data_IF_740167649031
#
_entry.id   IF_740167649031
#
_cell.length_a   1.000
_cell.length_b   1.000
_cell.length_c   1.000
_cell.angle_alpha   90.00
_cell.angle_beta   90.00
_cell.angle_gamma   90.00
#
_symmetry.space_group_name_H-M   'P 1'
#
loop_
_entity.id
_entity.type
_entity.pdbx_description
1 polymer ?
#
# COMPACT_ATOMS: atom_id res chain seq x y z
N UNK A 1 -3.79 -0.19 -33.72
CA UNK A 1 -2.93 -0.27 -34.70
C UNK A 1 -2.48 -1.64 -35.44
N UNK A 2 -2.03 -1.85 -36.28
CA UNK A 2 -1.45 -3.59 -36.99
C UNK A 2 -0.27 -3.55 -36.44
N UNK A 3 0.05 -5.10 -36.33
CA UNK A 3 1.67 -5.22 -36.22
C UNK A 3 1.95 -6.66 -37.73
N UNK A 4 2.96 -5.91 -38.03
CA UNK A 4 3.88 -6.33 -39.11
C UNK A 4 4.93 -7.47 -38.70
N UNK A 5 5.33 -8.60 -38.89
CA UNK A 5 6.48 -9.23 -38.87
C UNK A 5 7.41 -9.27 -40.01
N UNK A 6 7.41 -8.24 -41.19
CA UNK A 6 8.51 -8.43 -42.15
C UNK A 6 9.73 -7.88 -42.04
N UNK A 7 10.74 -9.48 -42.40
CA UNK A 7 11.78 -9.50 -41.82
C UNK A 7 12.52 -9.70 -40.32
N UNK A 8 11.32 -10.52 -39.92
CA UNK A 8 11.51 -11.66 -38.38
C UNK A 8 11.46 -10.28 -37.56
N UNK A 9 11.47 -9.06 -37.44
CA UNK A 9 11.23 -8.05 -36.30
C UNK A 9 9.49 -7.90 -36.11
N UNK A 10 8.89 -8.05 -34.98
CA UNK A 10 7.76 -7.30 -35.21
C UNK A 10 7.59 -5.65 -34.99
N UNK A 11 7.23 -5.04 -36.13
CA UNK A 11 6.90 -3.50 -36.26
C UNK A 11 5.33 -2.91 -36.18
N UNK A 12 5.43 -2.05 -35.99
CA UNK A 12 3.98 -1.25 -36.23
C UNK A 12 3.88 -0.77 -37.85
N UNK A 13 2.93 -1.36 -38.31
CA UNK A 13 2.81 -1.33 -39.68
C UNK A 13 2.39 0.08 -40.30
N UNK A 14 3.30 -0.12 -40.92
CA UNK A 14 3.41 1.12 -41.88
C UNK A 14 4.74 2.25 -41.41
N UNK A 15 5.42 1.58 -40.26
CA UNK A 15 6.63 2.23 -39.94
C UNK A 15 7.78 1.78 -39.20
N UNK A 16 8.52 2.24 -39.16
CA UNK A 16 10.01 1.46 -38.52
C UNK A 16 10.01 1.03 -37.23
N UNK A 17 9.10 1.52 -36.35
CA UNK A 17 9.57 1.43 -34.43
C UNK A 17 9.11 -0.37 -34.41
N UNK A 18 9.41 -0.62 -34.08
CA UNK A 18 9.28 -2.29 -33.49
C UNK A 18 8.58 -2.14 -32.18
N UNK A 19 7.83 -3.42 -32.03
CA UNK A 19 7.08 -3.45 -30.69
C UNK A 19 7.79 -3.22 -29.71
N UNK A 20 8.99 -3.78 -29.22
CA UNK A 20 10.13 -3.74 -28.21
C UNK A 20 10.43 -2.46 -27.78
N UNK A 21 10.46 -1.42 -28.92
CA UNK A 21 10.76 0.18 -28.35
C UNK A 21 9.35 0.96 -28.15
N UNK A 22 8.40 0.28 -28.42
CA UNK A 22 6.98 0.78 -27.96
C UNK A 22 6.84 0.57 -26.40
N UNK A 23 7.02 -0.96 -26.37
CA UNK A 23 6.80 -1.16 -24.91
C UNK A 23 8.02 -0.69 -24.08
N UNK A 24 9.26 -0.38 -24.70
CA UNK A 24 9.82 0.14 -23.95
C UNK A 24 9.83 1.21 -23.38
N UNK A 25 9.82 2.58 -24.02
CA UNK A 25 9.28 3.49 -23.88
C UNK A 25 7.76 4.18 -23.19
N UNK A 26 7.04 2.81 -23.18
CA UNK A 26 5.81 2.96 -22.31
C UNK A 26 6.23 2.49 -20.69
N UNK A 27 7.09 1.43 -20.40
CA UNK A 27 7.44 1.51 -19.19
C UNK A 27 7.98 2.17 -18.84
N UNK A 28 9.46 2.98 -19.72
CA UNK A 28 10.49 3.61 -18.71
C UNK A 28 10.19 4.90 -18.45
N UNK A 29 8.77 5.47 -19.10
CA UNK A 29 8.12 6.43 -18.65
C UNK A 29 6.41 6.59 -18.47
N UNK A 30 6.04 7.42 -18.00
CA UNK A 30 4.17 7.47 -18.20
C UNK A 30 3.55 6.76 -19.41
N UNK A 31 2.65 6.34 -19.79
CA UNK A 31 1.94 5.87 -20.55
C UNK A 31 2.05 7.10 -21.81
N UNK A 32 1.95 8.14 -21.38
CA UNK A 32 1.71 9.06 -22.34
C UNK A 32 3.00 9.94 -22.88
N UNK A 33 4.36 10.36 -21.50
CA UNK A 33 5.27 10.73 -21.89
C UNK A 33 5.76 9.60 -22.90
N UNK A 34 5.96 8.62 -23.19
CA UNK A 34 6.39 6.97 -23.62
C UNK A 34 5.52 7.25 -25.56
N UNK A 35 3.98 7.77 -25.47
CA UNK A 35 3.61 7.78 -26.67
C UNK A 35 4.25 9.23 -27.03
N UNK A 36 4.45 10.32 -26.64
CA UNK A 36 5.06 11.49 -27.26
C UNK A 36 6.29 11.16 -27.38
N UNK A 37 7.29 10.68 -26.57
CA UNK A 37 8.47 10.85 -27.06
C UNK A 37 8.75 9.86 -28.52
N UNK A 38 7.72 8.76 -28.69
CA UNK A 38 7.62 8.02 -29.79
C UNK A 38 6.90 8.64 -31.05
N UNK A 39 6.28 9.76 -30.86
CA UNK A 39 5.43 10.73 -31.43
C UNK A 39 5.08 9.63 -33.25
N UNK A 40 4.22 8.42 -32.61
CA UNK A 40 4.32 7.95 -33.96
C UNK A 40 2.48 8.15 -34.39
N UNK A 41 2.20 8.81 -35.77
CA UNK A 41 0.84 8.76 -35.81
C UNK A 41 0.15 7.72 -35.91
N UNK A 42 -1.05 7.59 -35.06
CA UNK A 42 -2.26 6.50 -34.57
C UNK A 42 -2.12 6.02 -34.31
N UNK A 43 -0.92 6.10 -33.07
CA UNK A 43 -1.02 5.42 -31.73
C UNK A 43 -0.71 6.28 -30.63
N UNK A 44 -1.93 6.45 -30.16
CA UNK A 44 -2.39 6.91 -29.04
C UNK A 44 -2.64 5.90 -27.64
N UNK A 45 -3.41 6.49 -26.69
CA UNK A 45 -3.76 5.37 -25.59
C UNK A 45 -4.77 4.45 -25.79
N UNK A 46 -6.00 5.07 -26.81
CA UNK A 46 -6.83 4.03 -26.87
C UNK A 46 -6.40 2.74 -28.05
N UNK A 47 -5.17 3.27 -29.05
CA UNK A 47 -4.41 2.44 -29.81
C UNK A 47 -3.60 1.34 -29.22
N UNK A 48 -2.34 1.71 -28.22
CA UNK A 48 -1.57 0.89 -27.64
C UNK A 48 -1.78 -0.37 -27.34
N UNK A 49 -3.28 -0.51 -26.93
CA UNK A 49 -3.36 -1.95 -25.92
C UNK A 49 -3.36 -2.92 -26.71
N UNK A 50 -3.80 -3.08 -28.27
CA UNK A 50 -3.32 -4.39 -29.03
C UNK A 50 -2.26 -4.69 -29.50
N UNK A 51 -1.09 -3.29 -29.58
CA UNK A 51 0.11 -3.38 -29.48
C UNK A 51 0.99 -4.16 -28.46
N UNK A 52 0.35 -3.86 -27.09
CA UNK A 52 1.37 -4.67 -25.83
C UNK A 52 0.56 -5.54 -26.07
N UNK A 53 -0.75 -6.53 -26.18
CA UNK A 53 -1.07 -7.71 -26.58
C UNK A 53 -0.49 -8.49 -26.70
N UNK A 54 -0.41 -8.31 -28.26
CA UNK A 54 0.96 -8.71 -29.18
C UNK A 54 2.15 -9.44 -28.56
N UNK A 55 2.64 -8.56 -28.03
CA UNK A 55 4.13 -9.03 -27.10
C UNK A 55 4.15 -9.15 -25.88
N UNK A 56 2.98 -9.09 -24.80
CA UNK A 56 2.15 -9.79 -23.62
C UNK A 56 2.01 -11.30 -23.97
N UNK A 57 1.38 -11.32 -25.31
CA UNK A 57 0.61 -12.88 -25.35
C UNK A 57 2.22 -13.87 -25.98
N UNK A 58 3.01 -13.06 -26.07
CA UNK A 58 3.92 -14.11 -27.08
C UNK A 58 3.87 -14.54 -28.67
N UNK A 59 2.61 -13.78 -28.98
CA UNK A 59 2.53 -13.50 -30.53
C UNK A 59 3.45 -13.50 -31.27
N UNK A 60 4.52 -12.99 -31.15
CA UNK A 60 6.14 -13.05 -31.90
C UNK A 60 6.88 -14.42 -32.21
N UNK A 61 6.16 -15.27 -30.97
CA UNK A 61 6.73 -16.79 -31.24
C UNK A 61 6.37 -17.23 -32.17
N UNK A 62 5.01 -17.07 -32.59
CA UNK A 62 3.84 -18.00 -33.59
C UNK A 62 4.24 -17.60 -35.16
N UNK A 63 4.37 -15.89 -34.93
CA UNK A 63 5.15 -15.14 -35.53
C UNK A 63 6.78 -15.46 -36.41
N UNK A 64 7.66 -16.24 -35.68
CA UNK A 64 8.87 -16.24 -35.68
C UNK A 64 9.70 -15.41 -35.82
N UNK A 65 8.99 -14.24 -35.04
CA UNK A 65 9.99 -12.74 -34.67
C UNK A 65 10.50 -12.72 -33.77
N UNK A 66 11.32 -11.51 -33.66
CA UNK A 66 11.57 -11.10 -32.00
C UNK A 66 12.30 -9.61 -32.29
N UNK A 67 11.99 -8.65 -31.55
CA UNK A 67 12.57 -7.47 -31.17
C UNK A 67 14.09 -7.20 -31.04
N UNK A 68 15.01 -6.27 -31.42
CA UNK A 68 15.95 -5.99 -31.33
C UNK A 68 16.06 -5.52 -29.59
N UNK A 69 16.78 -6.38 -28.50
CA UNK A 69 17.43 -6.34 -27.26
C UNK A 69 16.31 -7.11 -26.50
N UNK A 70 15.09 -7.73 -27.11
CA UNK A 70 14.62 -8.66 -26.23
C UNK A 70 15.20 -10.22 -26.18
N UNK A 71 15.38 -10.64 -24.83
CA UNK A 71 15.64 -11.80 -24.80
C UNK A 71 14.87 -13.43 -25.61
N UNK A 72 14.19 -12.99 -25.69
CA UNK A 72 13.39 -14.15 -26.83
C UNK A 72 14.73 -14.31 -28.06
N UNK A 73 15.08 -12.92 -28.52
CA UNK A 73 15.79 -13.26 -29.61
C UNK A 73 17.02 -14.09 -29.49
N UNK A 74 17.98 -14.00 -28.42
CA UNK A 74 18.92 -14.82 -27.96
C UNK A 74 18.24 -16.22 -27.80
N UNK A 75 17.13 -16.31 -27.00
CA UNK A 75 16.79 -17.63 -27.03
C UNK A 75 16.18 -18.45 -28.31
N UNK A 76 15.70 -17.41 -29.25
CA UNK A 76 15.03 -17.95 -30.32
C UNK A 76 16.32 -18.10 -31.62
N UNK A 77 17.67 -17.34 -31.19
CA UNK A 77 19.04 -18.03 -31.34
C UNK A 77 19.54 -18.87 -31.11
N UNK A 78 19.48 -19.90 -30.11
CA UNK A 78 19.76 -20.47 -29.74
C UNK A 78 21.55 -19.72 -28.61
N UNK A 79 21.11 -19.12 -28.29
CA UNK A 79 22.68 -17.88 -27.71
C UNK A 79 22.53 -18.09 -26.20
N UNK A 80 22.73 -19.11 -25.45
CA UNK A 80 23.42 -19.31 -24.21
C UNK A 80 24.32 -18.49 -23.03
N UNK A 81 25.21 -18.18 -23.81
CA UNK A 81 26.44 -17.28 -23.18
C UNK A 81 27.30 -16.37 -24.16
N UNK A 82 27.46 -15.23 -23.90
CA UNK A 82 28.23 -14.33 -24.32
C UNK A 82 28.92 -14.72 -25.33
N UNK A 83 30.05 -15.91 -25.46
CA UNK A 83 30.78 -16.10 -25.83
C UNK A 83 30.10 -16.46 -27.29
N UNK A 84 28.99 -17.47 -27.50
CA UNK A 84 28.21 -17.89 -28.33
C UNK A 84 27.29 -16.78 -28.88
N UNK A 85 27.01 -15.69 -28.21
CA UNK A 85 26.33 -14.29 -29.06
C UNK A 85 27.78 -13.64 -29.60
N UNK A 86 28.82 -13.42 -29.11
CA UNK A 86 29.88 -12.60 -29.89
C UNK A 86 30.48 -13.85 -31.37
N UNK A 87 30.11 -14.75 -31.51
CA UNK A 87 30.81 -15.58 -32.25
C UNK A 87 29.30 -16.02 -33.20
N UNK A 88 28.22 -15.59 -32.78
CA UNK A 88 27.13 -15.20 -34.21
C UNK A 88 27.05 -13.78 -34.80
N UNK A 89 28.18 -13.11 -34.54
CA UNK A 89 28.10 -11.70 -35.20
C UNK A 89 29.46 -11.44 -36.20
N UNK A 90 29.75 -11.14 -36.71
CA UNK A 90 31.00 -11.06 -37.85
C UNK A 90 32.16 -10.06 -36.85
N UNK A 91 31.58 -9.18 -36.35
CA UNK A 91 32.77 -8.43 -35.69
C UNK A 91 31.45 -7.34 -34.43
N UNK A 92 31.89 -7.30 -33.23
CA UNK A 92 31.20 -5.77 -32.29
C UNK A 92 32.25 -4.59 -31.70
N UNK A 93 32.23 -4.15 -32.37
CA UNK A 93 33.05 -2.94 -31.60
C UNK A 93 32.24 -1.67 -30.93
N UNK A 94 33.41 -2.22 -30.05
CA UNK A 94 32.66 -0.77 -28.48
C UNK A 94 33.55 0.24 -28.65
N UNK A 95 32.53 1.50 -28.33
CA UNK A 95 33.07 2.50 -27.62
C UNK A 95 33.36 3.09 -29.27
N UNK A 96 34.14 3.69 -29.20
CA UNK A 96 35.42 4.24 -30.04
C UNK A 96 35.69 3.67 -30.93
N UNK A 97 35.62 1.54 -30.63
CA UNK A 97 36.49 1.07 -31.48
C UNK A 97 38.04 0.43 -30.78
N UNK A 98 38.41 0.85 -30.06
CA UNK A 98 39.38 0.34 -28.53
C UNK A 98 39.07 -1.29 -29.06
N UNK A 99 37.93 -1.60 -28.66
CA UNK A 99 37.31 -3.06 -28.54
C UNK A 99 36.71 -3.67 -28.93
N UNK A 100 37.28 -4.25 -29.89
CA UNK A 100 36.72 -5.43 -30.85
C UNK A 100 36.27 -6.86 -30.53
N UNK A 101 34.86 -6.72 -30.44
CA UNK A 101 35.02 -8.82 -30.51
C UNK A 101 34.90 -9.44 -32.03
N UNK A 102 36.02 -9.90 -32.19
CA UNK A 102 35.66 -11.04 -33.26
C UNK A 102 35.00 -12.37 -33.19
N UNK A 103 34.17 -12.48 -34.18
CA UNK A 103 33.08 -13.13 -34.19
C UNK A 103 33.34 -14.40 -35.53
N UNK A 104 31.84 -14.91 -35.94
CA UNK A 104 31.86 -16.03 -37.24
C UNK A 104 30.97 -15.56 -38.07
N UNK A 105 30.38 -14.88 -37.57
CA UNK A 105 28.87 -14.23 -38.07
C UNK A 105 29.20 -13.12 -39.63
N UNK A 106 27.86 -12.82 -40.06
CA UNK A 106 27.74 -12.05 -41.30
C UNK A 106 27.55 -10.47 -40.74
N UNK A 107 27.62 -9.95 -39.46
CA UNK A 107 26.50 -9.01 -39.13
C UNK A 107 27.87 -8.09 -38.13
N UNK A 108 27.99 -6.85 -38.62
CA UNK A 108 28.69 -6.20 -37.64
C UNK A 108 28.19 -5.38 -36.76
N UNK A 109 27.97 -5.23 -35.28
CA UNK A 109 27.55 -4.36 -34.51
C UNK A 109 28.17 -3.54 -33.98
N UNK A 110 27.67 -2.06 -33.70
CA UNK A 110 28.37 -1.01 -33.16
C UNK A 110 27.49 -0.91 -31.50
N UNK A 111 28.15 -0.85 -30.82
CA UNK A 111 27.86 -0.61 -29.11
C UNK A 111 28.67 0.22 -28.05
N UNK A 112 27.95 1.28 -27.35
CA UNK A 112 28.28 2.78 -27.04
C UNK A 112 29.19 2.48 -25.86
N UNK A 113 29.19 1.05 -25.45
CA UNK A 113 30.15 0.70 -24.54
C UNK A 113 29.95 -0.74 -24.14
N UNK A 114 30.86 -1.37 -22.97
CA UNK A 114 30.55 -2.84 -22.75
C UNK A 114 29.59 -3.23 -21.79
N UNK A 115 29.12 -2.15 -20.79
CA UNK A 115 27.37 -2.08 -19.98
C UNK A 115 26.17 -2.14 -21.29
N UNK A 116 26.26 -1.56 -22.10
CA UNK A 116 25.17 -1.42 -22.93
C UNK A 116 25.48 -3.08 -23.67
N UNK A 117 26.54 -3.62 -24.65
CA UNK A 117 26.47 -4.85 -25.50
C UNK A 117 26.13 -5.83 -23.74
N UNK A 118 26.22 -5.75 -22.60
CA UNK A 118 25.49 -6.70 -21.57
C UNK A 118 24.08 -6.77 -21.39
N UNK A 119 23.76 -5.30 -21.94
CA UNK A 119 22.37 -5.44 -22.18
C UNK A 119 21.73 -5.98 -23.40
N UNK A 120 22.19 -5.81 -24.01
CA UNK A 120 22.23 -6.03 -25.55
C UNK A 120 22.16 -7.91 -25.64
N UNK A 121 23.43 -8.89 -25.30
CA UNK A 121 23.23 -10.23 -25.24
C UNK A 121 21.99 -10.76 -24.17
N UNK A 122 22.34 -10.30 -22.58
CA UNK A 122 21.37 -10.65 -21.72
C UNK A 122 19.99 -10.81 -22.37
N UNK A 123 19.69 -9.65 -22.64
CA UNK A 123 18.37 -9.63 -23.56
C UNK A 123 16.96 -8.75 -22.43
N UNK A 124 16.10 -8.31 -22.82
CA UNK A 124 14.85 -7.73 -21.61
C UNK A 124 13.96 -8.23 -21.93
N UNK A 125 13.28 -8.67 -21.15
CA UNK A 125 11.51 -9.25 -20.93
C UNK A 125 10.80 -8.53 -21.60
N UNK A 126 10.66 -7.92 -22.69
CA UNK A 126 9.63 -7.27 -23.15
C UNK A 126 8.66 -7.65 -23.39
N UNK A 127 7.90 -9.08 -23.06
CA UNK A 127 6.59 -9.43 -22.83
C UNK A 127 6.48 -9.23 -21.39
N UNK A 128 7.01 -8.82 -20.51
CA UNK A 128 7.04 -8.85 -19.56
C UNK A 128 6.66 -7.23 -18.83
N UNK A 129 7.47 -6.43 -19.83
CA UNK A 129 7.00 -5.04 -19.68
C UNK A 129 5.88 -4.79 -20.24
N UNK A 130 5.47 -4.99 -21.29
CA UNK A 130 4.17 -4.74 -21.89
C UNK A 130 3.26 -5.36 -21.35
N UNK A 131 3.19 -6.46 -20.69
CA UNK A 131 1.90 -6.92 -19.04
C UNK A 131 1.92 -5.63 -18.53
N UNK A 132 3.43 -4.88 -18.28
CA UNK A 132 3.65 -3.78 -16.93
C UNK A 132 2.24 -2.92 -17.48
N UNK A 133 2.56 -2.62 -18.93
CA UNK A 133 1.70 -1.29 -19.53
C UNK A 133 0.65 -1.12 -19.73
N UNK A 134 0.21 -2.55 -20.41
CA UNK A 134 -1.06 -3.15 -20.66
C UNK A 134 -2.22 -2.50 -19.12
N UNK A 135 -1.34 -2.95 -17.37
CA UNK A 135 -2.20 -2.93 -16.57
C UNK A 135 -1.79 -1.30 -16.46
N UNK A 136 -1.34 -0.25 -16.54
CA UNK A 136 -0.59 1.23 -16.47
C UNK A 136 -2.17 1.62 -17.33
N UNK A 137 -2.11 1.03 -18.48
CA UNK A 137 -2.95 1.26 -19.75
C UNK A 137 -4.81 1.27 -19.00
N UNK A 138 -5.22 -0.26 -18.70
CA UNK A 138 -6.47 -0.39 -18.26
C UNK A 138 -7.09 0.30 -17.25
N UNK A 139 -6.41 0.07 -15.73
CA UNK A 139 -6.41 -0.05 -14.79
C UNK A 139 -6.10 1.58 -13.98
N UNK A 140 -5.20 2.42 -15.08
CA UNK A 140 -4.19 3.35 -14.40
C UNK A 140 -3.17 2.39 -13.99
N UNK A 141 -2.41 3.17 -12.87
CA UNK A 141 -1.49 2.38 -12.11
C UNK A 141 -2.32 1.79 -10.81
N UNK A 142 -2.98 0.77 -11.09
CA UNK A 142 -3.53 -0.06 -9.54
C UNK A 142 -5.08 -0.71 -9.89
N UNK A 143 -4.86 -2.04 -8.83
CA UNK A 143 -6.01 -2.31 -8.03
C UNK A 143 -6.74 -3.30 -8.64
N UNK A 144 -6.42 -4.86 -9.02
CA UNK A 144 -7.34 -5.88 -9.58
C UNK A 144 -8.66 -6.18 -8.76
N UNK A 145 -8.78 -5.79 -7.03
CA UNK A 145 -9.65 -6.00 -6.48
C UNK A 145 -9.99 -5.48 -5.51
N UNK A 146 -10.17 -4.06 -5.82
CA UNK A 146 -11.12 -2.90 -5.27
C UNK A 146 -11.73 -1.84 -6.29
N UNK A 147 -12.72 -2.04 -6.36
CA UNK A 147 -13.82 -1.02 -7.44
C UNK A 147 -13.19 0.35 -6.64
N UNK A 148 -12.30 1.23 -7.20
CA UNK A 148 -11.94 2.73 -6.70
C UNK A 148 -10.35 2.94 -6.71
N UNK A 149 -10.30 4.16 -6.58
CA UNK A 149 -9.11 5.34 -7.24
C UNK A 149 -8.03 5.09 -5.31
N UNK A 150 -7.34 6.10 -5.34
CA UNK A 150 -6.21 5.72 -4.61
C UNK A 150 -7.18 5.68 -3.24
N UNK A 151 -6.03 5.17 -2.28
CA UNK A 151 -6.76 5.27 -0.72
C UNK A 151 -6.35 6.81 -0.17
N UNK A 152 -5.67 7.14 -0.62
CA UNK A 152 -5.14 9.05 -0.66
C UNK A 152 -4.52 9.54 -2.28
N UNK A 153 -4.94 10.58 -2.55
CA UNK A 153 -3.90 11.13 -3.40
C UNK A 153 -2.76 11.31 -3.43
N UNK A 154 -2.17 12.06 -4.19
CA UNK A 154 -0.57 12.84 -4.60
C UNK A 154 -0.32 13.37 -3.63
N UNK A 155 0.18 13.30 -2.48
CA UNK A 155 1.15 13.93 -1.41
C UNK A 155 -0.46 13.83 -0.27
N UNK A 156 -1.14 13.30 -0.42
CA UNK A 156 -2.42 13.05 0.68
C UNK A 156 -1.99 11.99 1.70
N UNK A 157 -0.70 11.49 1.82
CA UNK A 157 -0.25 10.22 2.44
C UNK A 157 1.50 10.66 2.47
N UNK A 158 2.08 10.17 3.76
CA UNK A 158 3.53 10.39 4.11
C UNK A 158 4.35 9.71 2.75
N UNK A 159 4.98 9.94 1.85
CA UNK A 159 6.51 8.76 1.28
C UNK A 159 7.25 7.89 2.45
N UNK A 160 6.80 7.10 2.45
CA UNK A 160 7.72 5.65 2.86
C UNK A 160 8.97 5.55 2.15
N UNK A 161 10.05 6.06 2.61
CA UNK A 161 11.68 5.93 1.61
C UNK A 161 12.59 4.61 2.38
N UNK A 162 12.52 3.88 1.72
CA UNK A 162 14.16 3.14 2.14
C UNK A 162 15.23 2.99 1.66
N UNK A 163 15.86 3.20 2.74
CA UNK A 163 17.27 3.65 2.66
C UNK A 163 18.01 2.34 2.46
N UNK A 164 18.86 2.18 0.69
CA UNK A 164 19.78 1.05 0.37
C UNK A 164 19.51 -0.42 1.27
N UNK A 165 17.60 -0.50 0.54
CA UNK A 165 17.21 -1.66 1.29
C UNK A 165 18.28 -3.26 0.81
N UNK A 166 18.31 -4.02 1.35
CA UNK A 166 18.92 -5.53 1.54
C UNK A 166 18.68 -6.52 0.66
N UNK A 167 17.39 -6.54 1.38
CA UNK A 167 16.37 -7.81 1.12
C UNK A 167 15.22 -7.68 0.20
N UNK A 168 14.93 -8.10 -1.04
CA UNK A 168 13.51 -7.83 -1.71
C UNK A 168 12.77 -8.04 -0.86
N UNK A 169 12.90 -9.28 -0.62
CA UNK A 169 11.78 -10.06 0.77
C UNK A 169 11.07 -8.90 1.37
N UNK A 170 12.32 -8.65 2.18
CA UNK A 170 11.38 -7.17 2.85
C UNK A 170 11.28 -6.01 2.05
N UNK A 171 11.50 -5.62 0.97
CA UNK A 171 10.85 -4.73 0.30
C UNK A 171 9.28 -5.04 0.11
N UNK A 172 9.11 -6.25 -0.16
CA UNK A 172 7.59 -6.95 -0.27
C UNK A 172 7.14 -6.61 0.81
N UNK A 173 7.65 -7.45 1.99
CA UNK A 173 6.68 -6.85 3.12
C UNK A 173 6.65 -5.47 3.63
N UNK A 174 7.71 -4.56 3.34
CA UNK A 174 7.27 -3.27 3.58
C UNK A 174 5.91 -2.31 2.13
N UNK A 175 6.01 -3.30 1.46
CA UNK A 175 5.00 -2.81 0.49
C UNK A 175 3.51 -3.41 1.21
N UNK A 176 3.66 -4.42 1.92
CA UNK A 176 2.47 -5.23 2.01
C UNK A 176 1.90 -4.54 3.40
N UNK A 177 3.34 -3.94 4.47
CA UNK A 177 2.41 -3.00 5.17
C UNK A 177 1.84 -1.72 4.89
N UNK A 178 2.83 -1.30 4.12
CA UNK A 178 2.36 -0.17 3.34
C UNK A 178 0.69 -0.18 2.76
N UNK A 179 0.38 -0.98 1.87
CA UNK A 179 -0.70 -1.50 1.23
C UNK A 179 -1.70 -1.76 2.61
N UNK A 180 -1.58 -2.45 3.62
CA UNK A 180 -2.38 -2.60 4.77
C UNK A 180 -2.96 -1.62 5.50
N UNK A 181 -1.84 0.10 5.74
CA UNK A 181 -2.24 1.31 6.16
C UNK A 181 -3.05 2.15 4.90
N UNK A 182 -3.07 1.95 3.53
CA UNK A 182 -3.12 2.89 2.94
C UNK A 182 -1.59 3.90 2.74
N UNK A 183 -0.92 3.72 2.78
CA UNK A 183 0.25 4.27 2.17
C UNK A 183 1.02 3.99 1.29
N UNK A 184 0.67 5.12 -0.06
CA UNK A 184 0.55 4.22 -1.67
C UNK A 184 1.90 4.71 -2.02
N UNK A 185 2.84 5.87 -1.63
CA UNK A 185 4.04 6.17 -2.16
C UNK A 185 5.21 5.69 -1.01
N UNK A 186 5.80 4.89 -2.34
CA UNK A 186 7.06 3.50 -1.71
C UNK A 186 8.58 4.24 -2.50
N UNK A 187 9.27 5.03 -1.83
CA UNK A 187 10.43 5.80 -2.70
C UNK A 187 11.66 4.19 -1.94
N UNK A 188 12.38 3.81 -2.97
CA UNK A 188 13.60 3.29 -3.06
C UNK A 188 14.80 3.95 -3.08
N UNK A 189 16.41 4.41 -1.98
CA UNK A 189 17.18 4.56 -2.50
C UNK A 189 18.58 3.42 -2.97
N UNK A 190 18.46 3.40 -3.61
CA UNK A 190 19.78 2.79 -3.87
C UNK A 190 19.65 1.52 -3.64
N UNK A 191 18.37 0.06 -3.88
CA UNK A 191 18.50 -0.78 -3.56
C UNK A 191 19.40 -1.78 -4.26
N UNK A 192 19.80 -2.42 -3.18
CA UNK A 192 20.71 -3.34 -3.06
C UNK A 192 20.96 -4.69 -4.95
N UNK A 193 19.55 -5.25 -4.64
CA UNK A 193 19.14 -6.05 -5.55
C UNK A 193 19.01 -5.29 -7.07
N UNK A 194 19.06 -3.78 -7.70
CA UNK A 194 18.18 -3.00 -8.32
C UNK A 194 16.81 -3.40 -8.04
N UNK A 195 16.01 -2.48 -8.90
CA UNK A 195 15.06 -2.15 -9.06
C UNK A 195 14.06 -2.55 -10.64
N UNK A 196 13.37 -2.52 -11.09
CA UNK A 196 12.29 -3.28 -10.52
C UNK A 196 12.89 -4.33 -10.15
N UNK A 197 12.13 -5.25 -8.80
CA UNK A 197 12.59 -6.27 -8.39
C UNK A 197 11.22 -7.96 -8.43
N UNK A 198 11.81 -8.91 -9.19
CA UNK A 198 10.22 -9.95 -9.16
C UNK A 198 10.41 -10.72 -7.59
N UNK A 199 10.95 -10.84 -7.06
CA UNK A 199 10.96 -11.47 -5.61
C UNK A 199 10.59 -10.71 -4.36
N UNK A 200 10.47 -9.23 -4.74
CA UNK A 200 9.99 -8.20 -3.91
C UNK A 200 8.45 -7.98 -3.99
N UNK A 201 8.22 -8.37 -5.15
CA UNK A 201 6.48 -8.51 -5.53
C UNK A 201 5.92 -10.01 -5.46
N UNK A 202 6.56 -11.06 -5.48
CA UNK A 202 6.19 -12.07 -5.33
C UNK A 202 5.96 -11.88 -3.08
N UNK A 203 7.16 -11.94 -2.42
CA UNK A 203 6.84 -11.66 -1.32
C UNK A 203 5.75 -10.37 -0.76
N UNK A 204 5.64 -9.02 -1.88
CA UNK A 204 4.40 -8.44 -1.21
C UNK A 204 2.98 -9.21 -1.27
N UNK A 205 2.54 -9.98 -1.62
CA UNK A 205 1.76 -10.87 -1.19
C UNK A 205 0.13 -10.36 -1.80
N UNK A 206 -0.01 -9.90 -2.96
CA UNK A 206 -1.29 -8.64 -3.38
C UNK A 206 -0.65 -7.54 -3.35
N UNK A 207 0.24 -7.14 -2.65
CA UNK A 207 0.13 -5.70 -2.44
C UNK A 207 1.44 -5.23 -3.71
N UNK A 208 1.24 -6.04 -4.66
CA UNK A 208 2.01 -5.24 -6.09
C UNK A 208 2.31 -4.62 -6.58
N UNK A 209 0.39 -3.47 -6.58
CA UNK A 209 0.59 -2.59 -6.76
C UNK A 209 1.89 -1.12 -6.08
N UNK A 210 2.19 -1.71 -4.69
CA UNK A 210 3.19 -0.48 -4.01
C UNK A 210 4.69 -0.80 -4.53
N UNK A 211 4.93 -2.28 -5.03
CA UNK A 211 6.19 -2.15 -5.76
C UNK A 211 5.86 -1.47 -6.94
N UNK A 212 5.07 -2.06 -8.00
CA UNK A 212 5.14 -1.31 -9.34
C UNK A 212 5.21 -0.21 -9.25
N UNK A 213 4.61 0.56 -8.57
CA UNK A 213 4.07 1.82 -8.24
C UNK A 213 5.74 2.78 -7.86
N UNK A 214 6.64 1.96 -6.90
CA UNK A 214 7.34 2.57 -6.34
C UNK A 214 8.62 3.52 -7.26
N UNK A 215 9.20 4.11 -6.69
CA UNK A 215 10.09 4.70 -7.75
C UNK A 215 12.10 4.48 -6.76
N UNK A 216 12.48 4.16 -7.77
CA UNK A 216 13.91 3.58 -7.30
C UNK A 216 14.36 5.22 -7.40
N UNK A 217 15.80 5.48 -6.52
CA UNK A 217 16.40 6.88 -7.00
C UNK A 217 18.26 6.33 -6.51
N UNK A 218 18.80 6.82 -7.10
CA UNK A 218 20.38 6.43 -7.77
C UNK A 218 20.99 7.38 -5.39
N UNK A 219 20.11 8.34 -5.36
CA UNK A 219 20.90 9.17 -3.83
C UNK A 219 19.75 9.77 -3.42
N UNK A 220 19.70 9.89 -2.03
CA UNK A 220 19.13 10.24 -1.39
C UNK A 220 18.66 11.54 -1.22
N UNK A 221 19.20 12.32 -1.88
CA UNK A 221 18.94 14.26 -2.44
C UNK A 221 18.16 14.08 -3.54
N UNK A 222 18.26 13.15 -4.39
CA UNK A 222 16.76 13.04 -5.23
C UNK A 222 15.25 12.29 -4.33
N UNK A 223 15.57 11.25 -3.56
CA UNK A 223 14.49 10.65 -3.24
C UNK A 223 13.50 11.56 -1.95
N UNK A 224 14.01 12.76 -1.85
CA UNK A 224 13.52 13.74 -0.88
C UNK A 224 13.07 14.87 -1.71
N UNK A 225 14.06 15.45 -2.52
CA UNK A 225 13.86 16.76 -3.47
C UNK A 225 12.54 17.67 -3.24
N UNK A 226 11.41 16.77 -3.40
CA UNK A 226 10.20 17.23 -3.85
C UNK A 226 9.37 17.19 -2.28
N UNK A 227 9.99 16.49 -0.98
CA UNK A 227 9.31 16.73 0.60
C UNK A 227 9.62 18.16 1.11
N UNK A 228 8.54 18.25 2.21
CA UNK A 228 8.72 19.64 2.98
C UNK A 228 8.85 19.29 4.33
N UNK A 229 8.79 17.90 4.75
CA UNK A 229 9.02 17.58 6.06
C UNK A 229 9.41 16.28 6.03
N UNK A 230 10.25 15.69 6.25
CA UNK A 230 10.87 14.29 6.82
C UNK A 230 11.37 13.44 7.72
N UNK A 231 10.95 12.47 8.57
CA UNK A 231 11.10 11.98 9.73
C UNK A 231 12.41 10.86 9.11
N UNK A 232 13.27 10.43 10.31
CA UNK A 232 14.25 9.50 10.70
C UNK A 232 14.25 8.89 11.67
N UNK A 233 13.47 7.34 11.18
CA UNK A 233 13.37 6.16 11.87
C UNK A 233 14.64 5.90 12.29
N UNK A 234 15.12 5.71 13.93
CA UNK A 234 15.76 5.01 14.75
C UNK A 234 15.66 4.81 15.95
N UNK A 235 16.47 3.43 16.04
CA UNK A 235 16.73 2.87 17.65
C UNK A 235 17.96 2.88 18.41
N UNK A 236 19.01 3.84 17.59
CA UNK A 236 20.03 4.68 18.40
C UNK A 236 20.06 6.26 18.97
N UNK A 237 20.23 6.28 20.14
CA UNK A 237 20.57 7.56 20.41
C UNK A 237 21.82 8.45 19.31
N UNK A 238 21.11 9.68 19.17
CA UNK A 238 22.23 10.39 17.80
C UNK A 238 22.56 11.64 18.64
N UNK A 239 23.75 12.46 18.81
CA UNK A 239 24.19 13.20 19.06
C UNK A 239 23.99 14.48 18.09
N UNK A 240 22.90 14.69 17.68
CA UNK A 240 22.36 15.29 16.83
C UNK A 240 20.94 16.49 17.33
N UNK A 241 21.11 17.97 17.59
CA UNK A 241 20.09 18.78 17.93
C UNK A 241 18.69 18.58 17.01
N UNK A 242 18.40 17.77 17.18
CA UNK A 242 16.96 17.58 16.52
C UNK A 242 15.84 17.30 16.98
N UNK A 243 14.48 17.10 16.76
CA UNK A 243 13.35 16.93 17.62
C UNK A 243 13.44 15.18 17.56
N UNK A 244 13.25 14.55 18.43
CA UNK A 244 12.71 13.17 18.98
C UNK A 244 11.37 13.26 19.12
N UNK A 245 11.03 11.95 18.50
CA UNK A 245 9.17 11.86 18.30
C UNK A 245 9.22 10.60 18.63
N UNK A 246 8.01 10.53 19.24
CA UNK A 246 7.18 9.01 19.37
C UNK A 246 6.66 9.03 17.69
N UNK A 247 6.45 7.66 17.36
CA UNK A 247 5.31 7.54 16.57
C UNK A 247 4.34 8.01 16.12
N UNK A 248 3.60 8.39 17.09
CA UNK A 248 2.04 8.93 17.55
C UNK A 248 2.44 10.12 17.29
N UNK A 249 3.51 11.17 18.04
CA UNK A 249 3.87 12.80 17.67
C UNK A 249 4.53 12.81 16.20
N UNK A 250 5.11 12.19 15.57
CA UNK A 250 5.42 12.38 14.25
C UNK A 250 4.36 12.32 13.39
N UNK A 251 2.95 11.39 13.50
CA UNK A 251 1.91 11.06 12.66
C UNK A 251 0.83 12.42 12.73
N UNK A 252 0.85 12.88 13.63
CA UNK A 252 0.16 14.15 14.18
C UNK A 252 0.83 15.06 13.36
N UNK A 253 1.94 15.72 13.69
CA UNK A 253 3.05 16.46 12.71
C UNK A 253 2.48 16.50 11.40
N UNK A 254 2.91 15.18 10.99
CA UNK A 254 2.48 15.09 9.24
C UNK A 254 1.21 15.10 8.70
N UNK A 255 0.42 14.76 9.76
CA UNK A 255 -1.42 15.25 9.22
C UNK A 255 -1.56 16.31 9.12
N UNK A 256 -1.13 17.49 10.03
CA UNK A 256 -1.23 18.31 10.20
C UNK A 256 -0.60 19.78 8.96
N UNK A 257 0.74 18.75 8.64
CA UNK A 257 1.66 19.59 7.41
C UNK A 257 0.72 18.89 6.04
N UNK A 258 0.03 17.78 5.73
CA UNK A 258 -0.51 17.44 4.95
C UNK A 258 -1.55 18.20 4.79
N UNK A 259 -2.23 18.56 5.66
CA UNK A 259 -3.77 18.71 5.65
C UNK A 259 -3.22 20.19 5.20
N UNK A 260 -1.95 21.14 5.41
CA UNK A 260 -1.67 22.57 4.74
C UNK A 260 -1.20 21.99 3.20
N UNK A 261 -1.04 20.93 3.25
CA UNK A 261 -0.88 20.80 1.36
C UNK A 261 0.85 20.51 1.75
N UNK A 262 1.45 20.20 2.42
CA UNK A 262 2.86 20.33 2.66
C UNK A 262 3.14 18.25 1.72
N UNK A 263 4.25 18.10 1.30
CA UNK A 263 4.73 16.99 1.03
C UNK A 263 5.88 16.59 2.57
N UNK A 264 5.22 15.27 2.74
CA UNK A 264 5.49 14.55 4.19
C UNK A 264 6.32 13.24 3.82
N UNK A 265 7.54 12.60 4.64
CA UNK A 265 8.42 11.63 4.04
C UNK A 265 8.64 10.82 5.37
N UNK A 266 8.96 9.45 5.62
CA UNK A 266 9.45 8.44 6.46
C UNK A 266 10.64 7.96 6.28
N UNK A 267 11.95 8.21 6.64
CA UNK A 267 12.90 7.56 6.09
C UNK A 267 13.52 6.29 7.13
N UNK A 268 13.53 5.51 6.40
CA UNK A 268 14.35 4.04 7.20
C UNK A 268 15.48 3.99 6.26
N UNK A 269 16.26 2.97 7.67
CA UNK A 269 17.58 2.35 6.68
C UNK A 269 17.51 0.90 6.78
N UNK A 270 18.74 1.20 6.43
CA UNK A 270 19.32 -0.75 6.49
C UNK A 270 19.12 -1.41 7.15
N UNK A 271 18.81 -3.24 6.91
CA UNK A 271 18.44 -3.84 8.18
C UNK A 271 19.43 -3.97 9.04
N UNK A 272 20.72 -3.63 8.82
CA UNK A 272 21.73 -4.00 9.70
C UNK A 272 22.39 -2.67 10.40
N UNK A 273 22.62 -1.64 10.04
CA UNK A 273 23.44 -0.42 10.74
C UNK A 273 22.36 0.84 10.84
N UNK A 274 21.19 0.32 10.01
CA UNK A 274 20.06 1.52 10.26
C UNK A 274 20.66 2.95 9.21
N UNK A 275 20.01 4.10 9.67
CA UNK A 275 20.69 4.78 8.42
C UNK A 275 22.03 5.43 9.45
N UNK A 276 23.08 6.17 8.51
CA UNK A 276 24.01 6.43 8.39
C UNK A 276 23.89 7.89 9.05
N UNK A 277 24.90 8.87 9.86
CA UNK A 277 24.97 10.53 10.28
C UNK A 277 24.38 11.42 9.49
N UNK A 278 24.83 10.93 8.48
CA UNK A 278 24.19 12.14 7.19
C UNK A 278 23.16 11.85 6.19
N UNK A 279 22.94 10.78 6.30
CA UNK A 279 21.46 10.22 5.80
C UNK A 279 19.84 10.91 7.33
N UNK A 280 20.52 10.81 8.45
CA UNK A 280 19.64 11.42 9.76
C UNK A 280 19.66 12.62 9.75
N UNK A 281 20.84 13.71 9.41
CA UNK A 281 21.10 14.70 9.33
C UNK A 281 20.46 15.50 8.06
N UNK A 282 19.72 14.71 7.31
CA UNK A 282 18.77 15.34 6.23
C UNK A 282 17.55 15.25 6.42
N UNK A 283 17.18 14.72 7.85
CA UNK A 283 15.45 14.54 8.15
C UNK A 283 15.34 15.83 9.07
N UNK A 284 14.23 16.12 9.50
CA UNK A 284 13.41 17.59 9.91
C UNK A 284 13.47 16.85 11.58
N UNK A 285 13.32 15.94 11.94
CA UNK A 285 12.72 15.38 13.10
C UNK A 285 13.54 13.88 13.25
N UNK A 286 14.25 12.64 14.31
CA UNK A 286 14.31 11.55 14.58
C UNK A 286 12.87 11.13 14.82
N UNK A 287 12.66 9.90 14.89
CA UNK A 287 11.37 8.77 15.43
C UNK A 287 12.26 7.33 15.72
N UNK A 288 11.49 7.87 17.41
CA UNK A 288 12.10 6.39 18.27
C UNK A 288 11.26 5.55 18.80
N UNK A 289 10.80 4.71 18.16
CA UNK A 289 9.83 3.61 18.75
C UNK A 289 10.24 2.72 19.78
N UNK A 290 8.93 3.21 21.00
CA UNK A 290 9.40 2.88 22.29
C UNK A 290 9.50 0.93 22.17
N UNK A 291 10.50 0.49 22.34
CA UNK A 291 10.86 -0.91 22.43
C UNK A 291 11.68 -1.30 23.40
N UNK A 292 11.73 -2.67 23.85
CA UNK A 292 12.83 -2.59 24.84
C UNK A 292 14.27 -2.90 25.02
N UNK A 293 14.71 -1.94 25.63
CA UNK A 293 15.56 -0.97 25.23
C UNK A 293 17.14 -2.32 25.22
N UNK A 294 16.80 -3.62 25.72
CA UNK A 294 17.60 -5.07 25.28
C UNK A 294 17.56 -5.61 24.51
N UNK A 295 16.83 -5.02 23.41
CA UNK A 295 16.62 -5.68 22.02
C UNK A 295 15.80 -4.65 21.07
N UNK A 296 16.52 -3.51 20.67
CA UNK A 296 15.70 -2.31 20.29
C UNK A 296 15.61 -2.23 18.80
N UNK A 297 16.18 -3.62 18.06
CA UNK A 297 16.58 -3.56 16.66
C UNK A 297 14.68 -4.09 16.23
N UNK A 298 14.21 -3.63 15.18
CA UNK A 298 12.93 -3.97 14.92
C UNK A 298 13.74 -4.56 13.51
N UNK A 299 12.31 -5.45 12.60
CA UNK A 299 12.82 -5.72 11.43
C UNK A 299 12.56 -4.15 10.56
N UNK A 300 12.68 -4.12 9.33
CA UNK A 300 12.76 -2.97 8.75
C UNK A 300 11.09 -2.97 8.23
N UNK A 301 10.33 -4.13 7.90
CA UNK A 301 8.53 -4.24 7.61
C UNK A 301 8.28 -4.03 8.75
N UNK A 302 8.62 -4.30 9.86
CA UNK A 302 7.47 -4.03 10.97
C UNK A 302 7.83 -2.59 11.69
N UNK A 303 8.93 -1.91 11.35
CA UNK A 303 9.06 -0.86 11.51
C UNK A 303 7.48 0.37 10.84
N UNK A 304 8.21 -0.17 9.52
CA UNK A 304 7.32 0.28 8.80
C UNK A 304 6.06 0.22 9.12
N UNK A 305 5.58 -1.11 9.59
CA UNK A 305 3.70 -1.50 9.79
C UNK A 305 3.63 -0.68 11.27
N UNK A 306 4.40 -0.19 11.99
CA UNK A 306 4.16 0.45 13.25
C UNK A 306 3.78 1.66 12.78
N UNK A 307 4.56 2.68 12.08
CA UNK A 307 4.46 3.78 11.34
C UNK A 307 3.19 4.05 10.66
N UNK A 308 2.64 3.12 10.31
CA UNK A 308 1.55 2.66 8.77
C UNK A 308 0.25 2.49 9.74
N UNK A 309 0.53 1.67 10.71
CA UNK A 309 -0.74 1.59 11.96
C UNK A 309 -1.04 3.00 12.75
N UNK A 310 -0.02 4.14 13.25
CA UNK A 310 -0.13 5.23 13.47
C UNK A 310 -1.03 5.95 13.00
N UNK A 311 -0.26 6.20 11.19
CA UNK A 311 -1.19 6.38 9.94
C UNK A 311 -2.71 6.07 9.92
N UNK A 312 -3.04 4.92 10.08
CA UNK A 312 -4.38 4.54 10.12
C UNK A 312 -4.70 4.58 11.19
N UNK A 313 -4.89 4.81 12.54
CA UNK A 313 -5.23 4.74 13.63
C UNK A 313 -5.48 6.33 13.71
N UNK A 314 -4.71 7.39 13.51
CA UNK A 314 -5.25 8.63 13.30
C UNK A 314 -5.74 9.40 13.16
N UNK A 315 -6.52 8.42 11.74
CA UNK A 315 -7.69 8.49 11.21
C UNK A 315 -9.07 8.87 11.74
N UNK A 316 -9.06 9.66 12.04
CA UNK A 316 -10.83 10.04 13.13
C UNK A 316 -12.07 9.46 12.13
N UNK A 317 -11.99 9.58 11.08
CA UNK A 317 -13.37 8.79 9.89
C UNK A 317 -13.10 7.92 9.68
N UNK A 318 -12.47 6.82 10.38
CA UNK A 318 -12.05 5.53 9.65
C UNK A 318 -12.74 4.16 10.86
N UNK A 319 -13.59 3.39 9.88
CA UNK A 319 -13.89 2.33 10.37
C UNK A 319 -12.83 1.38 10.58
N UNK A 320 -13.09 0.66 11.58
CA UNK A 320 -12.01 -0.60 12.17
C UNK A 320 -12.86 -2.05 11.78
N UNK A 321 -11.81 -2.60 11.20
CA UNK A 321 -12.05 -3.63 10.18
C UNK A 321 -12.57 -3.39 9.17
N UNK A 322 -13.20 -4.58 8.15
CA UNK A 322 -13.52 -4.53 6.51
C UNK A 322 -14.77 -4.23 6.77
N UNK A 323 -15.33 -3.16 6.26
CA UNK A 323 -16.14 -2.46 5.45
C UNK A 323 -16.78 -3.25 4.75
N UNK A 324 -17.72 -4.12 4.37
CA UNK A 324 -18.15 -4.35 3.23
C UNK A 324 -19.53 -3.97 2.63
N UNK A 325 -20.23 -4.24 1.56
CA UNK A 325 -21.71 -3.26 1.15
C UNK A 325 -22.83 -3.60 2.18
N UNK A 326 -22.46 -4.52 3.09
CA UNK A 326 -23.73 -4.93 4.13
C UNK A 326 -23.07 -4.28 5.28
N UNK A 327 -22.25 -4.12 5.73
CA UNK A 327 -21.54 -3.63 7.18
C UNK A 327 -21.25 -2.06 7.04
N UNK A 328 -21.63 -1.80 8.54
CA UNK A 328 -21.10 -0.20 8.54
C UNK A 328 -19.79 -0.05 9.79
N UNK A 329 -19.23 1.10 9.18
CA UNK A 329 -18.06 2.00 10.18
C UNK A 329 -18.38 1.01 11.19
N UNK A 330 -17.50 0.64 11.79
CA UNK A 330 -17.11 -0.08 13.57
C UNK A 330 -16.50 1.14 13.98
N UNK A 331 -16.54 1.89 15.03
CA UNK A 331 -15.90 2.26 15.28
C UNK A 331 -15.51 2.14 17.34
N UNK A 332 -14.64 3.33 17.59
CA UNK A 332 -14.21 2.86 19.23
C UNK A 332 -15.70 2.56 19.71
N UNK A 333 -15.50 1.93 21.00
CA UNK A 333 -16.68 1.57 22.04
C UNK A 333 -17.81 1.13 21.62
N UNK A 334 -18.74 1.23 22.69
CA UNK A 334 -20.19 0.12 22.46
C UNK A 334 -20.95 0.18 20.98
N UNK A 335 -20.86 -0.90 20.10
CA UNK A 335 -21.53 -1.13 19.32
C UNK A 335 -23.19 -1.48 19.20
N UNK A 336 -23.70 0.18 19.57
CA UNK A 336 -25.13 0.06 19.84
C UNK A 336 -25.88 -0.59 18.57
N UNK A 337 -25.14 -0.72 17.36
CA UNK A 337 -26.71 -0.62 15.97
C UNK A 337 -27.10 0.11 15.85
N UNK A 338 -28.60 0.11 15.82
CA UNK A 338 -29.19 1.09 15.74
C UNK A 338 -29.66 2.15 16.82
N UNK A 339 -30.02 1.43 17.72
CA UNK A 339 -30.42 1.74 19.13
C UNK A 339 -29.78 3.18 19.66
N UNK A 340 -30.53 3.82 20.11
CA UNK A 340 -29.69 4.86 20.81
C UNK A 340 -29.35 5.04 22.24
N UNK A 341 -28.68 5.39 22.98
CA UNK A 341 -28.55 5.50 24.25
C UNK A 341 -29.82 5.84 25.01
N UNK A 342 -29.90 5.57 26.26
CA UNK A 342 -31.30 5.72 26.78
C UNK A 342 -30.86 7.16 26.94
N UNK A 343 -32.22 7.50 27.32
CA UNK A 343 -32.36 8.92 28.19
C UNK A 343 -31.65 9.08 29.60
N UNK A 344 -31.68 10.31 30.27
CA UNK A 344 -31.66 10.26 31.96
C UNK A 344 -33.31 10.06 32.27
N UNK A 345 -34.27 10.13 31.45
CA UNK A 345 -35.58 10.01 31.75
C UNK A 345 -36.10 8.62 31.79
N UNK A 346 -35.28 7.55 30.57
CA UNK A 346 -36.04 6.18 30.52
C UNK A 346 -35.00 5.73 31.94
N UNK A 347 -34.08 6.04 32.06
CA UNK A 347 -33.22 5.31 32.79
C UNK A 347 -33.66 6.11 34.56
N UNK A 348 -34.54 6.60 34.55
CA UNK A 348 -34.80 7.51 35.70
C UNK A 348 -36.23 6.60 36.29
N UNK A 349 -36.87 6.60 35.05
CA UNK A 349 -38.48 5.40 35.36
C UNK A 349 -37.79 4.52 35.56
N UNK A 350 -36.72 3.83 35.22
CA UNK A 350 -36.66 2.22 35.35
C UNK A 350 -36.27 2.38 37.01
N UNK A 351 -35.17 3.34 37.32
CA UNK A 351 -35.27 3.13 38.71
C UNK A 351 -35.99 3.15 39.61
N UNK A 352 -36.80 4.31 39.37
CA UNK A 352 -38.12 3.75 40.01
C UNK A 352 -39.49 2.91 39.98
N UNK A 353 -39.41 2.20 39.09
CA UNK A 353 -39.86 1.29 38.93
C UNK A 353 -39.47 -0.21 39.87
N UNK A 354 -38.29 -0.52 39.61
CA UNK A 354 -37.67 -1.45 39.93
C UNK A 354 -37.49 -1.06 41.82
N UNK A 355 -37.20 0.16 41.94
CA UNK A 355 -37.11 0.40 44.16
C UNK A 355 -38.19 0.28 44.23
N UNK A 356 -39.62 0.67 43.36
CA UNK A 356 -41.21 0.54 44.11
C UNK A 356 -41.50 -0.93 44.02
N UNK A 357 -40.72 -1.72 43.10
CA UNK A 357 -40.50 -3.52 43.40
C UNK A 357 -40.53 -3.85 44.25
N UNK A 358 -39.18 -3.65 44.25
CA UNK A 358 -38.41 -3.99 46.03
C UNK A 358 -38.53 -3.93 47.09
N UNK A 359 -39.08 -2.81 47.14
CA UNK A 359 -39.86 -2.36 48.15
C UNK A 359 -41.36 -2.96 48.60
N UNK A 360 -41.92 -3.51 47.52
CA UNK A 360 -43.08 -4.12 47.84
C UNK A 360 -42.56 -5.59 48.68
N UNK A 361 -41.40 -5.92 47.76
CA UNK A 361 -41.34 -7.46 48.06
C UNK A 361 -40.14 -7.66 49.11
N UNK A 362 -40.30 -6.15 49.73
CA UNK A 362 -39.44 -6.49 51.43
C UNK A 362 -37.80 -6.65 50.95
N UNK A 363 -37.28 -6.23 50.40
CA UNK A 363 -35.79 -6.04 50.21
C UNK A 363 -35.10 -5.51 50.64
N UNK A 364 -35.77 -4.07 50.92
CA UNK A 364 -35.02 -3.13 51.67
C UNK A 364 -35.05 -3.31 53.43
N UNK A 365 -35.14 -4.88 54.04
CA UNK A 365 -34.94 -5.06 55.31
C UNK A 365 -33.87 -5.30 56.06
N UNK A 366 -33.39 -4.20 56.90
CA UNK A 366 -33.94 -3.40 57.93
C UNK A 366 -33.54 -2.03 56.80
N UNK A 367 -34.69 -1.08 57.35
CA UNK A 367 -35.01 0.35 56.02
C UNK A 367 -33.69 1.32 55.89
N UNK A 368 -33.45 1.15 57.10
CA UNK A 368 -32.12 1.92 57.21
C UNK A 368 -30.85 1.88 56.00
N UNK A 369 -30.75 0.72 55.36
CA UNK A 369 -29.78 0.33 54.79
C UNK A 369 -30.52 0.75 53.10
N UNK A 370 -32.19 1.35 52.80
CA UNK A 370 -32.59 1.50 51.97
C UNK A 370 -31.62 2.23 50.87
N UNK A 371 -31.10 3.72 51.22
CA UNK A 371 -30.39 4.60 50.97
C UNK A 371 -29.12 4.12 50.15
N UNK A 372 -28.32 3.80 50.97
CA UNK A 372 -27.32 3.32 50.54
C UNK A 372 -27.05 1.83 48.86
N UNK A 373 -28.11 0.71 49.33
CA UNK A 373 -28.60 0.33 48.44
C UNK A 373 -29.48 0.36 47.26
N UNK A 374 -30.12 1.62 47.34
CA UNK A 374 -30.60 2.35 46.30
C UNK A 374 -29.36 2.91 45.02
N UNK A 375 -28.74 4.23 46.07
CA UNK A 375 -27.81 4.85 45.51
C UNK A 375 -26.87 3.60 44.63
N UNK A 376 -26.28 2.51 45.14
CA UNK A 376 -25.45 1.46 44.82
C UNK A 376 -26.00 0.86 43.32
N UNK A 377 -27.79 0.65 43.63
CA UNK A 377 -27.94 0.30 42.17
C UNK A 377 -28.00 0.97 40.82
N UNK A 378 -28.64 2.31 41.26
CA UNK A 378 -28.42 3.83 40.25
C UNK A 378 -26.77 3.33 40.11
N UNK A 379 -26.19 3.72 40.72
CA UNK A 379 -24.83 3.97 40.15
C UNK A 379 -24.30 2.70 39.34
N UNK A 380 -24.76 1.27 39.86
CA UNK A 380 -24.66 0.28 39.06
C UNK A 380 -25.11 0.13 37.57
N UNK A 381 -26.27 0.48 37.44
CA UNK A 381 -27.01 0.68 36.38
C UNK A 381 -26.74 1.99 35.56
N UNK A 382 -26.33 2.92 36.17
CA UNK A 382 -25.83 4.44 35.49
C UNK A 382 -24.90 4.21 34.43
N UNK A 383 -23.77 3.46 35.11
CA UNK A 383 -22.34 3.35 34.82
C UNK A 383 -22.20 2.26 33.30
N UNK A 384 -23.76 1.56 33.39
CA UNK A 384 -23.88 0.56 32.10
C UNK A 384 -23.47 1.19 30.70
N UNK A 385 -23.97 2.66 30.47
CA UNK A 385 -24.30 2.98 29.32
C UNK A 385 -26.06 2.34 28.43
N UNK A 386 -26.19 2.25 28.97
CA UNK A 386 -27.48 1.35 28.54
C UNK A 386 -28.26 1.83 27.19
N UNK A 387 -28.70 1.20 26.41
CA UNK A 387 -29.77 1.51 24.96
C UNK A 387 -31.58 1.54 25.78
N UNK A 388 -31.94 2.68 24.82
CA UNK A 388 -32.95 2.62 25.04
C UNK A 388 -34.22 1.11 25.52
N UNK A 389 -33.69 0.20 24.25
CA UNK A 389 -34.07 -1.22 24.39
C UNK A 389 -33.66 -2.03 25.79
N UNK A 390 -32.65 -1.98 26.05
CA UNK A 390 -32.05 -2.64 26.93
C UNK A 390 -32.65 -2.28 28.36
N UNK A 391 -33.01 -0.80 28.25
CA UNK A 391 -33.88 -0.15 29.77
C UNK A 391 -35.42 -0.48 29.25
N UNK A 392 -35.97 -0.64 28.81
CA UNK A 392 -37.01 -1.36 28.18
C UNK A 392 -37.42 -3.16 28.48
N UNK A 393 -36.15 -3.76 28.00
CA UNK A 393 -35.93 -5.28 28.91
C UNK A 393 -35.82 -4.79 30.23
N UNK A 394 -35.05 -4.47 30.83
CA UNK A 394 -34.57 -3.44 32.42
C UNK A 394 -36.06 -4.02 33.05
N UNK A 395 -36.84 -3.27 32.58
CA UNK A 395 -38.35 -2.78 33.23
C UNK A 395 -39.58 -3.99 32.54
N UNK A 396 -39.06 -4.69 31.64
CA UNK A 396 -39.84 -6.00 31.49
C UNK A 396 -39.60 -7.20 32.27
N UNK A 397 -38.31 -7.57 32.65
CA UNK A 397 -37.63 -8.24 33.41
C UNK A 397 -38.28 -7.71 35.26
N UNK A 398 -38.46 -6.98 35.30
CA UNK A 398 -38.54 -6.16 36.90
C UNK A 398 -40.39 -6.59 36.89
N UNK A 399 -41.15 -5.99 35.73
CA UNK A 399 -42.64 -6.44 35.69
C UNK A 399 -42.94 -7.98 35.92
N UNK A 400 -42.32 -8.62 35.04
CA UNK A 400 -41.86 -10.24 35.21
C UNK A 400 -41.94 -10.64 36.08
N UNK A 401 -40.74 -10.34 36.88
CA UNK A 401 -40.57 -10.86 38.36
C UNK A 401 -41.33 -10.55 39.71
N UNK A 402 -41.97 -9.18 39.95
CA UNK A 402 -42.93 -8.96 40.12
C UNK A 402 -44.29 -9.50 40.26
N UNK A 403 -44.83 -9.85 39.43
CA UNK A 403 -46.53 -10.48 38.90
C UNK A 403 -46.18 -11.83 38.60
N UNK A 404 -44.83 -12.09 38.16
CA UNK A 404 -45.56 -13.67 37.51
C UNK A 404 -45.81 -14.16 36.19
N UNK A 405 -45.55 -14.56 36.08
CA UNK A 405 -45.61 -14.99 34.53
C UNK A 405 -47.23 -15.29 34.81
N UNK A 406 -48.44 -14.64 34.02
CA UNK A 406 -49.24 -14.63 33.48
C UNK A 406 -50.65 -13.25 33.89
N UNK A 407 -50.09 -12.27 34.59
CA UNK A 407 -50.77 -11.28 34.94
C UNK A 407 -51.12 -10.22 33.64
N UNK A 408 -50.10 -10.39 32.58
CA UNK A 408 -50.06 -9.08 32.31
C UNK A 408 -50.86 -9.84 30.92
N UNK A 409 -51.70 -10.31 30.65
CA UNK A 409 -52.26 -10.79 29.66
C UNK A 409 -53.74 -11.06 29.55
N UNK A 410 -54.56 -10.18 30.38
CA UNK A 410 -56.00 -9.77 30.29
C UNK A 410 -56.89 -8.41 30.10
N UNK A 411 -56.85 -7.60 28.79
CA UNK A 411 -57.17 -6.48 29.01
C UNK A 411 -57.51 -6.19 27.40
N UNK A 412 -58.69 -6.75 26.73
CA UNK A 412 -58.98 -6.26 25.52
C UNK A 412 -60.80 -6.30 26.04
N UNK A 413 -60.97 -4.79 26.27
CA UNK A 413 -62.19 -4.61 25.39
C UNK A 413 -63.51 -4.69 26.20
N UNK A 414 -63.83 -3.52 27.34
CA UNK A 414 -65.66 -3.73 27.58
C UNK A 414 -66.08 -2.44 27.27
N UNK A 415 -66.24 -1.71 26.17
CA UNK A 415 -66.98 -0.80 25.80
C UNK A 415 -68.66 -1.04 25.91
N UNK A 416 -69.40 -0.31 26.61
CA UNK A 416 -70.52 -0.03 26.08
C UNK A 416 -71.14 0.79 24.99
#
# INVERSE_FOLDING_TARGET
>A
MNIECDGGVPRLAGTEIAVGAVVHACHAATVDQGLAQLAVPGLTRDTLEPVLQFCASLQCVEAQASCPGCKRRTEMLGLETLDQYILHHKEIIVGDGAIRLQGQGAITVTTPCLETLAKQWSGENYWFWSRRVIRKLRHGIRRALMHGEAVAGDGETPSVILMEPQLADNIGMVARACANFGLDNLRLVNPRDGWPNEKARIAASGANYIIDDSTAYPVLDEAIADLNWIVATTARQRDLRKPVMTPEQAISEMRTRIGRGERCGILFGRERNGLETNEVANADALVMIPVNAQFASLNLAQAVLLMGYEWMRGNKDRSLGRVTTFEKPLVEGVNMGHDRPATKQELLGFFEHLERELEHQGFFNPQQRRPTVVQNLRTLFSRMGATEQEVRTLRGIVATLAQGKGGSRKGKSQVP
#
